data_IF_896293520647
#
_entry.id   IF_896293520647
#
_cell.length_a   1.000
_cell.length_b   1.000
_cell.length_c   1.000
_cell.angle_alpha   90.00
_cell.angle_beta   90.00
_cell.angle_gamma   90.00
#
_symmetry.space_group_name_H-M   'P 1'
#
loop_
_entity.id
_entity.type
_entity.pdbx_description
1 polymer ?
#
# COMPACT_ATOMS: atom_id res chain seq x y z
N UNK A 1 46.02 10.04 27.60
CA UNK A 1 45.53 11.03 27.03
C UNK A 1 44.52 10.83 25.30
N UNK A 2 43.39 10.91 26.35
CA UNK A 2 42.30 10.25 24.79
C UNK A 2 41.17 11.28 25.41
N UNK A 3 41.63 12.44 24.30
CA UNK A 3 41.00 13.71 24.28
C UNK A 3 39.25 13.43 24.10
N UNK A 4 38.55 13.47 25.10
CA UNK A 4 36.76 13.44 24.79
C UNK A 4 36.69 13.97 23.36
N UNK A 5 36.23 13.01 22.45
CA UNK A 5 35.62 13.23 20.90
C UNK A 5 34.43 14.32 21.02
N UNK A 6 34.58 15.17 20.89
CA UNK A 6 33.75 16.55 21.04
C UNK A 6 32.43 16.27 19.99
N UNK A 7 31.57 15.74 20.43
CA UNK A 7 30.42 15.43 19.29
C UNK A 7 29.62 15.81 18.18
N UNK A 8 30.40 17.50 18.85
CA UNK A 8 29.98 18.58 17.88
C UNK A 8 30.94 19.55 17.43
N UNK A 9 32.11 18.22 16.73
CA UNK A 9 33.25 19.20 16.07
C UNK A 9 32.71 19.14 14.72
N UNK A 10 33.47 20.52 14.51
CA UNK A 10 33.20 20.39 12.21
C UNK A 10 33.87 19.48 11.94
N UNK A 11 33.55 19.08 10.99
CA UNK A 11 34.23 17.75 10.14
C UNK A 11 35.17 18.35 9.22
N UNK A 12 36.92 17.46 9.60
CA UNK A 12 37.85 17.84 9.54
C UNK A 12 37.61 18.13 7.99
N UNK A 13 38.92 18.90 7.63
CA UNK A 13 38.59 19.17 5.71
C UNK A 13 38.87 17.67 4.52
N UNK A 14 38.11 17.51 3.79
CA UNK A 14 37.81 16.40 2.85
C UNK A 14 39.68 16.34 2.16
N UNK A 15 40.36 15.44 2.48
CA UNK A 15 41.67 15.18 2.23
C UNK A 15 43.08 15.30 2.70
N UNK A 16 42.38 15.39 4.32
CA UNK A 16 43.58 16.28 5.30
C UNK A 16 43.61 14.51 5.98
N UNK A 17 45.03 14.17 6.87
CA UNK A 17 45.16 13.07 7.41
C UNK A 17 43.95 13.17 8.90
N UNK A 18 44.12 13.78 9.27
CA UNK A 18 43.08 13.90 9.91
C UNK A 18 41.62 13.61 9.52
N UNK A 19 41.25 13.76 8.53
CA UNK A 19 40.34 13.06 7.76
C UNK A 19 40.15 12.02 8.05
N UNK A 20 41.40 11.07 7.08
CA UNK A 20 41.52 9.67 7.62
C UNK A 20 41.12 9.00 8.57
N UNK A 21 41.46 9.93 9.88
CA UNK A 21 41.70 9.25 11.58
C UNK A 21 40.10 9.43 12.09
N UNK A 22 39.75 10.25 11.82
CA UNK A 22 38.17 10.38 11.71
C UNK A 22 37.33 9.75 11.23
N UNK A 23 37.21 8.85 9.72
CA UNK A 23 36.35 8.49 9.01
C UNK A 23 37.16 6.58 10.03
N UNK A 24 38.31 6.58 9.94
CA UNK A 24 38.75 5.17 10.67
C UNK A 24 38.01 4.92 12.35
N UNK A 25 37.82 6.15 12.64
CA UNK A 25 37.09 6.05 14.32
C UNK A 25 35.95 5.85 14.33
N UNK A 26 35.28 6.44 13.07
CA UNK A 26 33.80 6.49 12.68
C UNK A 26 33.38 5.11 12.22
N UNK A 27 33.98 4.24 11.22
CA UNK A 27 34.05 3.24 11.02
C UNK A 27 34.44 1.78 12.05
N UNK A 28 35.20 2.41 12.82
CA UNK A 28 35.35 1.21 14.16
C UNK A 28 34.07 1.53 15.05
N UNK A 29 33.66 2.99 15.31
CA UNK A 29 32.41 2.80 16.02
C UNK A 29 30.96 2.48 15.15
N UNK A 30 31.18 1.47 13.98
CA UNK A 30 29.92 1.39 13.25
C UNK A 30 29.48 0.40 13.93
N UNK A 31 27.87 0.48 14.04
CA UNK A 31 27.47 -1.06 14.66
C UNK A 31 28.13 -1.87 13.80
N UNK A 32 28.48 -3.40 14.20
CA UNK A 32 28.31 -4.44 13.42
C UNK A 32 27.86 -5.28 12.47
N UNK A 33 26.36 -5.07 12.92
CA UNK A 33 25.45 -5.17 11.86
C UNK A 33 25.14 -4.66 10.64
N UNK A 34 26.16 -3.33 10.25
CA UNK A 34 26.22 -2.79 9.21
C UNK A 34 26.72 -3.65 8.45
N UNK A 35 28.20 -3.73 8.60
CA UNK A 35 29.09 -4.65 7.72
C UNK A 35 28.37 -5.78 7.18
N UNK A 36 27.66 -6.64 7.82
CA UNK A 36 26.54 -8.02 7.89
C UNK A 36 26.05 -7.36 6.62
N UNK A 37 25.19 -6.80 7.04
CA UNK A 37 24.21 -6.07 5.89
C UNK A 37 24.50 -6.20 4.81
N UNK A 38 25.85 -5.02 4.70
CA UNK A 38 26.35 -4.88 2.84
C UNK A 38 27.18 -6.37 2.72
N UNK A 39 27.99 -7.23 3.49
CA UNK A 39 28.09 -8.09 2.92
C UNK A 39 27.38 -9.28 2.48
N UNK A 40 25.88 -9.54 3.28
CA UNK A 40 24.85 -9.93 2.61
C UNK A 40 24.58 -9.43 1.23
N UNK A 41 24.61 -8.40 0.75
CA UNK A 41 24.25 -7.58 0.05
C UNK A 41 24.59 -7.73 -1.29
N UNK A 42 26.16 -7.39 -1.13
CA UNK A 42 27.32 -8.28 -2.13
C UNK A 42 27.39 -10.04 -2.37
N UNK A 43 27.07 -10.24 -1.63
CA UNK A 43 26.87 -11.85 -1.62
C UNK A 43 25.85 -12.31 -2.25
N UNK A 44 24.55 -11.48 -2.24
CA UNK A 44 23.14 -12.26 -2.99
C UNK A 44 23.24 -11.33 -4.24
N UNK A 45 23.96 -9.93 -4.19
CA UNK A 45 24.87 -8.94 -6.12
C UNK A 45 25.31 -9.90 -6.56
N UNK A 46 26.32 -10.26 -6.13
CA UNK A 46 27.13 -11.36 -6.85
C UNK A 46 25.78 -12.39 -7.13
N UNK A 47 25.67 -13.37 -6.07
CA UNK A 47 24.64 -14.23 -7.32
C UNK A 47 23.44 -14.05 -7.68
N UNK A 48 22.98 -12.99 -7.94
CA UNK A 48 21.93 -12.63 -9.08
C UNK A 48 22.93 -12.02 -10.31
N UNK A 49 24.00 -11.50 -10.23
CA UNK A 49 24.80 -12.07 -11.54
C UNK A 49 25.20 -13.12 -12.03
N UNK A 50 25.62 -14.41 -11.15
CA UNK A 50 26.27 -15.27 -11.67
C UNK A 50 25.48 -16.69 -11.83
N UNK A 51 23.71 -16.61 -11.36
CA UNK A 51 23.22 -17.79 -11.01
C UNK A 51 21.92 -17.54 -11.75
N UNK A 52 21.51 -18.30 -12.56
CA UNK A 52 20.16 -18.09 -13.49
C UNK A 52 19.01 -17.94 -12.14
N UNK A 53 19.17 -18.68 -11.51
CA UNK A 53 17.34 -19.17 -10.78
C UNK A 53 17.32 -17.61 -9.90
N UNK A 54 18.77 -16.92 -8.88
CA UNK A 54 18.54 -15.67 -8.67
C UNK A 54 18.20 -14.71 -9.55
N UNK A 55 18.65 -14.78 -10.86
CA UNK A 55 17.78 -13.83 -11.53
C UNK A 55 16.40 -13.91 -11.83
N UNK A 56 15.75 -15.23 -12.21
CA UNK A 56 14.67 -15.25 -11.78
C UNK A 56 13.72 -14.59 -10.94
N UNK A 57 14.27 -14.91 -9.70
CA UNK A 57 13.61 -14.56 -8.14
C UNK A 57 13.80 -13.07 -7.96
N UNK A 58 15.04 -12.44 -9.20
CA UNK A 58 14.75 -11.06 -8.67
C UNK A 58 13.80 -9.95 -9.86
N UNK A 59 13.84 -10.79 -11.11
CA UNK A 59 12.61 -10.09 -11.87
C UNK A 59 11.60 -10.97 -11.41
N UNK A 60 11.16 -11.72 -10.81
CA UNK A 60 9.63 -11.83 -9.94
C UNK A 60 9.54 -10.81 -8.82
N UNK A 61 10.64 -10.75 -8.00
CA UNK A 61 10.79 -9.17 -7.29
C UNK A 61 9.88 -7.86 -7.37
N UNK A 62 10.99 -7.65 -8.64
CA UNK A 62 10.86 -6.82 -9.31
C UNK A 62 9.43 -6.49 -9.75
N UNK A 63 8.71 -7.46 -10.51
CA UNK A 63 7.73 -7.17 -11.28
C UNK A 63 6.21 -7.15 -9.68
N UNK A 64 6.46 -7.92 -8.72
CA UNK A 64 5.96 -8.24 -7.47
C UNK A 64 5.54 -6.26 -7.31
N UNK A 65 6.69 -5.76 -6.91
CA UNK A 65 6.92 -4.58 -6.27
C UNK A 65 6.66 -3.43 -7.59
N UNK A 66 6.61 -3.77 -8.32
CA UNK A 66 6.14 -2.70 -9.33
C UNK A 66 4.20 -2.45 -9.43
N UNK A 67 4.03 -4.23 -9.22
CA UNK A 67 2.38 -3.97 -8.65
C UNK A 67 1.65 -3.52 -7.18
N UNK A 68 2.92 -4.02 -6.11
CA UNK A 68 2.46 -3.29 -5.19
C UNK A 68 2.39 -1.49 -5.26
N UNK A 69 3.37 -1.25 -5.44
CA UNK A 69 3.54 0.18 -5.79
C UNK A 69 2.46 0.95 -6.72
N UNK A 70 1.92 0.31 -7.53
CA UNK A 70 1.06 0.56 -8.86
C UNK A 70 -0.20 0.88 -7.84
N UNK A 71 -0.58 -0.50 -7.31
CA UNK A 71 -1.66 -0.84 -6.40
C UNK A 71 -1.75 -0.10 -5.28
N UNK A 72 -0.74 0.48 -4.58
CA UNK A 72 -1.14 1.35 -3.36
C UNK A 72 -1.12 2.95 -3.75
N UNK A 73 -0.63 3.03 -4.84
CA UNK A 73 -0.86 4.46 -5.66
C UNK A 73 -2.06 4.72 -5.84
N UNK A 74 -2.71 3.94 -6.40
CA UNK A 74 -4.75 3.81 -7.24
C UNK A 74 -5.21 4.39 -5.89
N UNK A 75 -4.94 2.92 -5.27
CA UNK A 75 -5.33 2.80 -3.77
C UNK A 75 -5.57 4.00 -2.89
N UNK A 76 -4.17 4.70 -2.76
CA UNK A 76 -4.68 6.27 -1.98
C UNK A 76 -4.89 7.07 -2.82
N UNK A 77 -5.28 7.61 -3.84
CA UNK A 77 -5.65 8.92 -5.16
C UNK A 77 -6.70 8.69 -4.40
N UNK A 78 -7.55 6.95 -4.31
CA UNK A 78 -9.21 7.16 -4.45
C UNK A 78 -9.31 6.64 -2.62
N UNK A 79 -8.67 6.77 -1.41
CA UNK A 79 -8.81 6.83 -0.38
C UNK A 79 -8.72 8.32 0.08
N UNK A 80 -8.08 9.00 -0.61
CA UNK A 80 -7.81 10.50 -0.71
C UNK A 80 -9.18 11.68 -0.27
N UNK A 81 -9.65 10.67 -2.09
CA UNK A 81 -11.16 11.07 -2.32
C UNK A 81 -12.40 11.01 -1.67
N UNK A 82 -12.07 9.65 -1.07
CA UNK A 82 -13.48 9.04 -0.47
C UNK A 82 -12.74 9.85 1.34
N UNK A 83 -11.91 9.84 1.62
CA UNK A 83 -11.68 10.71 2.97
C UNK A 83 -12.19 12.24 2.90
N UNK A 84 -11.60 12.56 1.95
CA UNK A 84 -12.01 14.37 1.82
C UNK A 84 -13.98 14.29 1.79
N UNK A 85 -14.50 13.58 0.96
CA UNK A 85 -15.94 13.08 1.39
C UNK A 85 -16.69 12.87 2.54
N UNK A 86 -15.98 12.12 2.83
CA UNK A 86 -16.55 11.84 4.68
C UNK A 86 -15.78 12.83 5.46
N UNK A 87 -14.60 13.35 5.24
CA UNK A 87 -14.82 14.24 6.24
C UNK A 87 -14.80 15.69 6.00
N UNK A 88 -15.53 15.93 4.74
CA UNK A 88 -16.50 17.20 4.55
C UNK A 88 -17.81 16.70 5.47
N UNK A 89 -18.59 15.41 4.64
CA UNK A 89 -19.84 15.35 5.28
C UNK A 89 -19.62 15.12 6.97
N UNK A 90 -19.12 15.16 7.86
CA UNK A 90 -19.10 14.81 8.78
C UNK A 90 -19.32 16.27 10.08
N UNK A 91 -18.85 17.24 8.75
CA UNK A 91 -18.59 18.82 9.41
C UNK A 91 -20.32 19.65 8.69
N UNK A 92 -20.97 18.66 7.74
CA UNK A 92 -21.71 19.11 6.91
C UNK A 92 -22.82 19.65 7.98
N UNK A 93 -23.61 20.60 8.05
CA UNK A 93 -24.92 21.42 8.34
C UNK A 93 -26.13 20.12 8.21
N UNK A 94 -25.97 19.62 7.46
CA UNK A 94 -27.33 18.23 7.11
C UNK A 94 -26.60 17.32 7.78
N UNK A 95 -27.83 17.05 8.80
CA UNK A 95 -27.83 15.88 9.36
C UNK A 95 -27.50 14.27 8.66
N UNK A 96 -28.32 14.45 7.99
CA UNK A 96 -28.30 12.75 6.92
C UNK A 96 -26.34 12.60 6.42
N UNK A 97 -25.79 13.81 5.86
CA UNK A 97 -24.70 13.43 5.30
C UNK A 97 -24.02 13.35 6.49
N UNK A 98 -23.90 14.11 7.87
CA UNK A 98 -23.52 14.40 8.84
C UNK A 98 -23.47 12.62 9.76
N UNK A 99 -24.75 11.90 9.76
CA UNK A 99 -24.31 10.88 10.24
C UNK A 99 -23.99 9.41 9.89
N UNK A 100 -24.39 9.63 8.12
CA UNK A 100 -23.73 8.72 7.43
C UNK A 100 -22.34 8.86 7.14
N UNK A 101 -21.62 10.06 7.44
CA UNK A 101 -20.40 9.70 7.67
C UNK A 101 -19.98 9.15 8.52
N UNK A 102 -20.29 9.67 9.58
CA UNK A 102 -20.14 9.65 11.09
C UNK A 102 -20.18 7.89 10.92
N UNK A 103 -21.03 7.25 10.93
CA UNK A 103 -21.64 6.23 10.64
C UNK A 103 -20.33 5.25 9.65
N UNK A 104 -20.20 6.13 8.54
CA UNK A 104 -18.95 5.00 7.73
C UNK A 104 -17.69 5.04 8.56
N UNK A 105 -17.18 6.27 9.04
CA UNK A 105 -15.72 6.48 9.77
C UNK A 105 -15.82 5.44 11.21
N UNK A 106 -16.38 5.69 11.61
CA UNK A 106 -16.27 4.43 13.25
C UNK A 106 -16.67 3.84 13.10
N UNK A 107 -17.70 2.83 11.92
CA UNK A 107 -17.41 1.30 11.94
C UNK A 107 -16.58 0.78 11.02
N UNK A 108 -15.83 1.52 9.87
CA UNK A 108 -14.24 0.86 9.68
C UNK A 108 -13.38 1.09 10.70
N UNK A 109 -13.36 1.98 11.17
CA UNK A 109 -12.03 2.75 12.19
C UNK A 109 -12.50 1.25 13.95
N UNK A 110 -13.18 0.82 13.69
CA UNK A 110 -13.92 -0.20 15.05
C UNK A 110 -13.84 -1.21 14.62
N UNK A 111 -13.00 -1.32 13.43
CA UNK A 111 -13.06 -3.34 12.64
C UNK A 111 -11.60 -3.72 12.37
N UNK A 112 -11.03 -4.57 13.18
CA UNK A 112 -9.88 -4.35 12.49
C UNK A 112 -9.28 -4.62 10.90
N UNK A 113 -8.43 -3.85 10.60
CA UNK A 113 -8.34 -3.65 9.30
C UNK A 113 -7.65 -5.18 8.24
N UNK A 114 -7.64 -5.88 8.64
CA UNK A 114 -7.43 -7.38 8.16
C UNK A 114 -8.16 -7.60 7.52
N UNK A 115 -9.24 -8.01 8.69
CA UNK A 115 -10.97 -8.52 8.86
C UNK A 115 -11.80 -8.13 7.46
N UNK A 116 -11.42 -6.30 7.25
CA UNK A 116 -12.51 -5.43 6.73
C UNK A 116 -11.71 -5.63 4.72
N UNK A 117 -10.56 -5.91 5.09
CA UNK A 117 -10.08 -5.60 3.62
C UNK A 117 -10.18 -7.14 2.90
N UNK A 118 -10.22 -8.70 3.84
CA UNK A 118 -10.35 -9.47 3.29
C UNK A 118 -11.66 -9.98 3.46
N UNK A 119 -12.69 -9.00 3.98
CA UNK A 119 -14.27 -9.38 3.51
C UNK A 119 -14.64 -8.16 2.68
N UNK A 120 -14.19 -7.40 2.48
CA UNK A 120 -14.55 -6.62 1.07
C UNK A 120 -13.78 -7.26 -0.08
N UNK A 121 -12.55 -7.80 -0.28
CA UNK A 121 -11.85 -8.55 -1.15
C UNK A 121 -12.96 -9.24 -1.51
N UNK A 122 -12.78 -10.59 -0.42
CA UNK A 122 -13.53 -12.17 -0.92
C UNK A 122 -15.29 -11.97 -0.53
N UNK A 123 -15.75 -11.34 0.29
CA UNK A 123 -17.02 -11.61 0.34
C UNK A 123 -18.05 -10.42 -0.21
N UNK A 124 -17.50 -8.89 -0.11
CA UNK A 124 -18.19 -7.57 -0.49
C UNK A 124 -18.00 -7.74 -2.01
N UNK A 125 -16.97 -7.44 -2.86
CA UNK A 125 -16.83 -7.21 -4.08
C UNK A 125 -17.90 -8.68 -4.77
N UNK A 126 -17.82 -9.76 -4.77
CA UNK A 126 -18.43 -10.56 -5.27
C UNK A 126 -19.70 -10.69 -5.00
N UNK A 127 -20.26 -10.46 -3.18
CA UNK A 127 -21.65 -10.18 -3.44
C UNK A 127 -22.31 -8.98 -4.16
N UNK A 128 -21.52 -7.89 -4.37
CA UNK A 128 -21.95 -6.56 -4.70
C UNK A 128 -22.55 -6.78 -6.38
N UNK A 129 -21.33 -7.54 -6.53
CA UNK A 129 -21.36 -8.20 -8.58
C UNK A 129 -22.57 -8.76 -8.57
N UNK A 130 -22.29 -10.03 -7.81
CA UNK A 130 -23.70 -10.99 -7.87
C UNK A 130 -24.78 -10.30 -7.76
N UNK A 131 -25.52 -9.21 -6.80
CA UNK A 131 -26.54 -9.04 -6.01
C UNK A 131 -26.89 -7.85 -7.87
N UNK A 132 -25.86 -7.00 -8.17
CA UNK A 132 -26.06 -6.41 -9.61
C UNK A 132 -26.53 -6.90 -10.46
N UNK A 133 -25.46 -8.26 -10.69
CA UNK A 133 -26.23 -9.15 -11.90
C UNK A 133 -27.69 -9.68 -11.32
N UNK A 134 -28.33 -10.10 -10.48
CA UNK A 134 -29.27 -10.32 -10.17
C UNK A 134 -30.46 -9.47 -10.01
N UNK A 135 -30.22 -7.80 -9.75
CA UNK A 135 -31.09 -7.05 -9.88
C UNK A 135 -31.25 -6.53 -11.76
N UNK A 136 -30.31 -7.04 -12.56
CA UNK A 136 -30.01 -6.76 -13.82
C UNK A 136 -31.22 -7.54 -14.72
N UNK A 137 -30.58 -9.23 -14.40
CA UNK A 137 -31.87 -10.04 -14.53
C UNK A 137 -33.58 -9.62 -14.12
N UNK A 138 -33.74 -9.59 -13.14
CA UNK A 138 -34.68 -8.94 -12.62
C UNK A 138 -35.30 -7.90 -13.35
N UNK A 139 -34.55 -6.72 -13.56
CA UNK A 139 -34.91 -5.47 -14.75
C UNK A 139 -35.34 -6.32 -15.94
N UNK A 140 -34.60 -7.18 -16.71
CA UNK A 140 -35.31 -7.26 -17.93
C UNK A 140 -36.43 -8.23 -17.70
N UNK A 141 -36.36 -9.17 -17.01
CA UNK A 141 -37.84 -9.88 -16.81
C UNK A 141 -39.24 -8.64 -16.46
N UNK A 142 -39.08 -7.43 -15.84
CA UNK A 142 -40.18 -6.62 -15.84
C UNK A 142 -39.95 -5.47 -17.14
N UNK A 143 -39.19 -6.12 -17.99
CA UNK A 143 -39.50 -5.35 -19.52
C UNK A 143 -38.42 -4.12 -19.17
N UNK A 144 -37.51 -3.69 -18.74
CA UNK A 144 -36.12 -2.87 -18.83
C UNK A 144 -35.20 -3.39 -18.81
N UNK A 145 -34.94 -3.76 -20.35
CA UNK A 145 -34.09 -4.34 -21.11
C UNK A 145 -32.57 -3.68 -21.42
N UNK A 146 -32.63 -2.25 -21.01
CA UNK A 146 -31.66 -1.67 -21.62
C UNK A 146 -30.76 -1.89 -20.47
N UNK A 147 -30.99 -1.31 -19.18
CA UNK A 147 -30.30 -1.44 -17.83
C UNK A 147 -30.43 -2.08 -17.43
N UNK A 148 -31.21 -3.52 -17.35
CA UNK A 148 -30.77 -4.82 -17.13
C UNK A 148 -30.42 -5.64 -18.15
N UNK A 149 -29.97 -5.67 -19.16
CA UNK A 149 -29.02 -5.81 -19.92
C UNK A 149 -27.60 -5.80 -19.44
N UNK A 150 -27.53 -4.58 -19.54
CA UNK A 150 -26.21 -4.37 -19.19
C UNK A 150 -25.51 -4.33 -17.29
N UNK A 151 -26.40 -4.73 -16.81
CA UNK A 151 -26.19 -4.76 -15.12
C UNK A 151 -25.71 -6.54 -15.43
N UNK A 152 -27.18 -7.27 -16.39
CA UNK A 152 -26.67 -8.89 -16.16
C UNK A 152 -25.63 -9.36 -17.06
N UNK A 153 -24.84 -8.25 -17.94
CA UNK A 153 -24.09 -8.90 -18.59
C UNK A 153 -22.49 -8.44 -18.04
N UNK A 154 -22.84 -7.83 -16.76
CA UNK A 154 -21.68 -7.74 -15.52
C UNK A 154 -20.65 -9.17 -15.08
N UNK A 155 -18.75 -9.23 -15.76
CA UNK A 155 -18.51 -10.41 -15.05
C UNK A 155 -18.04 -10.32 -13.79
N UNK A 156 -18.64 -12.07 -13.14
CA UNK A 156 -18.13 -12.05 -11.96
C UNK A 156 -16.88 -12.09 -11.63
N UNK A 157 -15.95 -12.17 -12.60
CA UNK A 157 -14.50 -11.58 -12.18
C UNK A 157 -13.80 -10.93 -12.18
N UNK A 158 -13.98 -10.13 -11.33
CA UNK A 158 -13.24 -8.99 -10.66
C UNK A 158 -12.22 -9.20 -10.27
N UNK A 159 -10.82 -8.79 -11.23
CA UNK A 159 -8.86 -9.18 -10.80
C UNK A 159 -9.00 -8.24 -9.60
N UNK A 160 -7.54 -9.49 -9.43
CA UNK A 160 -7.55 -9.36 -7.65
C UNK A 160 -7.01 -7.97 -7.16
N UNK A 161 -6.26 -7.29 -8.33
CA UNK A 161 -6.09 -6.14 -7.99
C UNK A 161 -6.52 -5.25 -7.74
N UNK A 162 -8.21 -5.31 -8.47
CA UNK A 162 -9.09 -4.38 -8.58
C UNK A 162 -9.81 -4.62 -7.05
N UNK A 163 -9.93 -5.74 -6.98
CA UNK A 163 -10.76 -5.79 -5.31
C UNK A 163 -9.54 -5.65 -4.16
N UNK A 164 -8.26 -5.26 -4.21
CA UNK A 164 -7.06 -4.98 -3.10
C UNK A 164 -7.38 -3.45 -3.71
N UNK A 165 -7.81 -3.08 -4.96
CA UNK A 165 -7.54 -1.32 -4.33
C UNK A 165 -8.77 -1.11 -3.99
N UNK A 166 -9.80 -1.38 -4.43
CA UNK A 166 -11.01 -0.93 -3.64
C UNK A 166 -10.94 -1.60 -2.05
N UNK A 167 -10.32 -2.45 -1.78
CA UNK A 167 -10.23 -2.75 -0.27
C UNK A 167 -9.37 -1.46 0.37
N UNK A 168 -8.17 -1.56 0.12
CA UNK A 168 -7.36 -0.73 1.06
C UNK A 168 -8.24 1.31 0.27
N UNK A 169 -8.51 1.53 -0.56
CA UNK A 169 -9.23 2.75 -0.57
C UNK A 169 -10.11 2.54 -0.05
N UNK A 170 -11.27 1.75 0.28
CA UNK A 170 -12.51 1.95 1.46
C UNK A 170 -12.01 1.98 2.64
N UNK A 171 -11.09 1.08 2.99
CA UNK A 171 -10.33 1.79 4.78
C UNK A 171 -9.83 2.50 5.16
N UNK A 172 -8.75 2.51 3.93
CA UNK A 172 -7.85 4.17 4.33
C UNK A 172 -8.56 5.75 4.01
N UNK A 173 -9.88 5.43 3.44
CA UNK A 173 -10.50 6.70 3.43
C UNK A 173 -11.41 6.88 4.40
N UNK A 174 -11.40 6.01 6.03
CA UNK A 174 -12.29 6.45 6.93
C UNK A 174 -11.26 6.95 8.48
#
# INVERSE_FOLDING_TARGET
MAQLTNANAKPPRRNSLENREYLKSKLRAAPWWLYAIIAIAIFTFVNILTNIPFQKAFLFIKAGLSVTITTTLIAFVFALLIGLLTGLGRISDNTFFKNLSTLYVELIRGIPMLVLIFFIAFVGIPGVVNGLKALGVWLVEIGVTDIGGWLSAIKNEVPMNTRAVIALSTTYGA
#
